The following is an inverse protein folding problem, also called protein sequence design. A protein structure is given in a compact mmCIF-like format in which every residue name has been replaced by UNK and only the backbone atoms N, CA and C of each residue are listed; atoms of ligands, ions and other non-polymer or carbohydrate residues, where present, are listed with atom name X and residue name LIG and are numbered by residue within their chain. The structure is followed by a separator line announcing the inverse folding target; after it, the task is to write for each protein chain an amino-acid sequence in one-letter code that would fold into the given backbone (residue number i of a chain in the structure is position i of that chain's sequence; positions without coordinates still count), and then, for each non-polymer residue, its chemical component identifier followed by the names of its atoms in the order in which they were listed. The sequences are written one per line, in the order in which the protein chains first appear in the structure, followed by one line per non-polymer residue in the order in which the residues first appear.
data_IF_821678063757
#
_entry.id   IF_821678063757
#
_cell.length_a   1.000
_cell.length_b   1.000
_cell.length_c   1.000
_cell.angle_alpha   90.00
_cell.angle_beta   90.00
_cell.angle_gamma   90.00
#
_symmetry.space_group_name_H-M   'P 1'
#
loop_
_entity.id
_entity.type
_entity.pdbx_description
1 polymer ?
#
# COMPACT_ATOMS: atom_id res chain seq x y z
N UNK A 1 50.80 19.20 -31.58
CA UNK A 1 50.68 19.36 -29.99
C UNK A 1 49.28 18.95 -30.47
N UNK A 2 48.85 17.33 -29.84
CA UNK A 2 47.18 17.51 -30.32
C UNK A 2 46.63 17.70 -29.13
N UNK A 3 45.84 18.67 -29.02
CA UNK A 3 44.80 18.88 -27.68
C UNK A 3 43.67 18.41 -27.74
N UNK A 4 44.14 16.70 -26.94
CA UNK A 4 43.10 16.13 -26.37
C UNK A 4 42.14 16.95 -25.57
N UNK A 5 40.80 17.37 -26.36
CA UNK A 5 39.23 17.96 -25.37
C UNK A 5 38.70 16.61 -25.02
N UNK A 6 38.58 16.54 -23.47
CA UNK A 6 37.88 15.59 -22.89
C UNK A 6 36.22 16.00 -22.59
N UNK A 7 35.20 15.44 -23.15
CA UNK A 7 34.31 15.76 -23.04
C UNK A 7 33.62 15.47 -21.92
N UNK A 8 33.33 15.77 -20.45
CA UNK A 8 33.21 15.72 -19.33
C UNK A 8 30.96 15.68 -20.14
N UNK A 9 30.84 14.47 -19.90
CA UNK A 9 29.24 13.87 -19.52
C UNK A 9 28.55 14.44 -18.47
N UNK A 10 28.13 15.49 -18.15
CA UNK A 10 26.99 15.60 -16.95
C UNK A 10 26.08 15.04 -17.15
N UNK A 11 25.59 14.06 -16.44
CA UNK A 11 24.68 13.24 -16.04
C UNK A 11 23.96 13.69 -15.11
N UNK A 12 22.82 14.19 -15.48
CA UNK A 12 21.87 15.14 -14.63
C UNK A 12 21.26 13.88 -13.43
N UNK A 13 21.50 13.85 -12.01
CA UNK A 13 20.30 12.88 -11.48
C UNK A 13 19.23 12.96 -11.89
N UNK A 14 18.73 11.43 -12.53
CA UNK A 14 17.21 11.28 -12.35
C UNK A 14 15.90 11.91 -11.51
N UNK A 15 15.46 12.47 -10.63
CA UNK A 15 14.45 12.40 -9.84
C UNK A 15 13.24 11.43 -9.91
N UNK A 16 13.74 10.46 -8.75
CA UNK A 16 12.38 9.42 -9.33
C UNK A 16 11.41 10.34 -8.91
N UNK A 17 10.14 9.74 -9.85
CA UNK A 17 8.87 10.32 -9.34
C UNK A 17 8.42 9.08 -8.14
N UNK A 18 7.43 9.60 -7.29
CA UNK A 18 6.83 9.03 -6.94
C UNK A 18 5.02 8.83 -6.81
N UNK A 19 4.56 7.81 -6.50
CA UNK A 19 3.16 8.11 -6.42
C UNK A 19 2.15 7.93 -5.12
N UNK A 20 1.52 8.86 -4.65
CA UNK A 20 0.91 9.53 -3.62
C UNK A 20 -0.89 8.71 -4.11
N UNK A 21 -1.11 7.88 -2.69
CA UNK A 21 -2.34 7.62 -2.88
C UNK A 21 -3.28 8.28 -1.65
N UNK A 22 -3.85 9.61 -2.02
CA UNK A 22 -4.70 10.11 -0.61
C UNK A 22 -5.30 9.17 -0.22
N UNK A 23 -5.48 9.66 1.00
CA UNK A 23 -6.81 8.85 1.74
C UNK A 23 -7.19 10.46 3.07
N UNK A 24 -7.71 10.98 2.40
CA UNK A 24 -8.24 12.23 2.75
C UNK A 24 -9.61 12.16 1.45
N UNK A 25 -10.23 13.36 1.80
CA UNK A 25 -11.73 13.63 1.14
C UNK A 25 -11.57 13.61 -0.35
N UNK A 26 -10.31 13.89 -0.82
CA UNK A 26 -9.77 13.84 -2.48
C UNK A 26 -10.07 12.44 -2.94
N UNK A 27 -9.94 11.00 -1.99
CA UNK A 27 -9.92 9.87 -2.42
C UNK A 27 -11.17 9.56 -2.85
N UNK A 28 -11.22 8.76 -4.24
CA UNK A 28 -12.59 8.46 -4.82
C UNK A 28 -12.65 7.18 -4.18
N UNK A 29 -12.05 6.30 -3.85
CA UNK A 29 -12.55 4.79 -2.96
C UNK A 29 -11.54 4.62 -2.05
N UNK A 30 -11.68 4.47 -0.78
CA UNK A 30 -10.33 4.69 0.48
C UNK A 30 -10.25 2.69 0.51
N UNK A 31 -11.53 2.15 0.59
CA UNK A 31 -10.92 0.57 0.17
C UNK A 31 -10.75 -0.29 -0.56
N UNK A 32 -10.46 0.28 -1.61
CA UNK A 32 -9.84 0.10 -2.86
C UNK A 32 -8.67 0.94 -3.19
N UNK A 33 -8.49 1.64 -2.55
CA UNK A 33 -7.21 2.30 -2.32
C UNK A 33 -6.27 1.41 -0.95
N UNK A 34 -6.46 1.00 -0.09
CA UNK A 34 -5.80 -0.31 0.78
C UNK A 34 -5.47 -1.41 -0.26
N UNK A 35 -6.63 -1.84 -0.79
CA UNK A 35 -6.73 -3.06 -1.97
C UNK A 35 -5.22 -2.63 -3.18
N UNK A 36 -4.97 -1.76 -3.24
CA UNK A 36 -4.18 -0.77 -4.22
C UNK A 36 -2.61 -0.97 -3.82
N UNK A 37 -2.45 -0.68 -2.34
CA UNK A 37 -1.38 -0.59 -1.42
C UNK A 37 -0.58 -1.84 -1.18
N UNK A 38 -1.78 -2.69 -1.35
CA UNK A 38 -1.61 -4.04 -0.62
C UNK A 38 -1.07 -5.08 -2.14
N UNK A 39 -1.73 -4.66 -3.18
CA UNK A 39 -1.43 -5.32 -4.46
C UNK A 39 0.25 -4.32 -5.18
N UNK A 40 0.59 -3.45 -4.29
CA UNK A 40 1.88 -3.27 -4.86
C UNK A 40 3.10 -3.75 -3.72
N UNK A 41 2.68 -4.39 -2.82
CA UNK A 41 3.06 -4.85 -1.48
C UNK A 41 3.56 -6.68 -2.10
N UNK A 42 2.42 -6.99 -2.91
CA UNK A 42 2.48 -8.06 -3.07
C UNK A 42 3.17 -8.38 -4.24
N UNK A 43 4.01 -7.27 -5.10
CA UNK A 43 4.84 -7.75 -6.34
C UNK A 43 6.02 -7.00 -5.91
N UNK A 44 6.30 -6.96 -4.49
CA UNK A 44 7.59 -7.14 -3.76
C UNK A 44 7.86 -5.04 -3.95
N UNK A 45 7.15 -4.46 -4.22
CA UNK A 45 7.14 -2.97 -3.96
C UNK A 45 7.43 -2.38 -2.65
N UNK A 46 8.00 -1.80 -2.11
CA UNK A 46 7.44 -0.98 -0.58
C UNK A 46 6.48 0.00 -0.82
N UNK A 47 5.64 0.29 0.04
CA UNK A 47 4.75 1.45 0.56
C UNK A 47 5.10 2.24 1.76
N UNK A 48 5.20 3.23 1.66
CA UNK A 48 5.19 4.02 2.79
C UNK A 48 3.80 4.42 3.05
N UNK A 49 3.11 4.27 4.27
CA UNK A 49 2.03 4.77 4.42
C UNK A 49 2.45 5.91 5.94
N UNK A 50 1.73 7.27 5.38
CA UNK A 50 2.36 8.46 6.11
C UNK A 50 0.92 8.68 7.40
N UNK A 51 1.06 7.94 8.26
CA UNK A 51 -0.02 7.96 8.85
C UNK A 51 0.15 9.56 9.55
N UNK A 52 -1.10 9.92 9.81
CA UNK A 52 -1.94 11.13 9.68
C UNK A 52 -1.63 12.00 9.27
N UNK A 53 -0.84 11.80 7.81
CA UNK A 53 -0.65 12.96 6.88
C UNK A 53 -2.06 12.28 5.74
N UNK A 54 -2.32 13.27 5.36
CA UNK A 54 -3.12 13.55 4.31
C UNK A 54 -4.36 11.81 4.34
N UNK A 55 -5.31 11.85 5.83
CA UNK A 55 -5.46 10.86 6.22
C UNK A 55 -4.92 9.37 6.16
N UNK A 56 -4.16 9.60 6.06
CA UNK A 56 -2.69 7.80 6.02
C UNK A 56 -2.49 7.79 4.95
N UNK A 57 -2.06 8.64 3.70
CA UNK A 57 -1.79 8.48 2.63
C UNK A 57 -0.64 7.18 2.39
N UNK A 58 -0.71 6.53 1.31
CA UNK A 58 0.19 6.30 0.86
C UNK A 58 1.18 6.32 -0.31
N UNK A 59 2.30 6.32 -0.03
CA UNK A 59 3.31 6.86 -1.11
C UNK A 59 4.43 5.52 -1.38
N UNK A 60 4.44 5.22 -3.06
CA UNK A 60 5.37 4.24 -3.08
C UNK A 60 5.60 4.57 -4.78
N UNK A 61 6.19 3.76 -5.14
CA UNK A 61 6.39 3.71 -6.43
C UNK A 61 5.79 4.19 -7.82
N UNK A 62 6.66 5.00 -8.52
CA UNK A 62 5.68 5.62 -9.65
C UNK A 62 5.45 4.63 -10.59
N UNK A 63 4.67 3.46 -11.24
CA UNK A 63 5.17 3.00 -12.70
C UNK A 63 3.68 2.71 -13.13
N UNK A 64 3.82 2.39 -14.72
CA UNK A 64 2.44 2.75 -15.18
C UNK A 64 1.18 1.39 -15.00
N UNK A 65 2.33 0.33 -14.51
CA UNK A 65 1.28 -0.85 -14.11
C UNK A 65 0.53 -0.30 -12.70
N UNK A 66 0.98 0.28 -11.60
CA UNK A 66 0.88 1.26 -10.72
C UNK A 66 -0.95 1.86 -10.95
N UNK A 67 -0.47 2.64 -11.62
CA UNK A 67 -1.47 3.61 -12.23
C UNK A 67 -2.48 3.69 -12.97
N UNK A 68 -2.22 2.20 -13.94
CA UNK A 68 -3.51 1.05 -14.73
C UNK A 68 -3.95 0.75 -13.41
N UNK A 69 -3.61 0.17 -12.53
CA UNK A 69 -4.52 -0.37 -11.43
C UNK A 69 -5.37 0.33 -10.54
N UNK A 70 -4.60 1.75 -9.99
CA UNK A 70 -5.44 2.50 -9.99
C UNK A 70 -6.85 3.22 -10.77
N UNK A 71 -6.63 3.15 -11.68
CA UNK A 71 -7.38 3.74 -13.01
C UNK A 71 -8.96 2.28 -12.96
N UNK A 72 -8.22 1.39 -12.96
CA UNK A 72 -9.19 0.06 -13.09
C UNK A 72 -10.07 0.28 -12.35
N UNK A 73 -9.29 0.45 -10.94
CA UNK A 73 -9.91 0.41 -9.22
C UNK A 73 -10.81 1.50 -9.01
N UNK A 74 -10.85 2.35 -9.87
CA UNK A 74 -11.23 3.91 -9.43
C UNK A 74 -10.81 4.67 -8.41
N UNK A 75 -9.15 4.72 -7.91
CA UNK A 75 -8.29 4.83 -6.86
C UNK A 75 -7.74 6.26 -7.41
N UNK A 76 -8.13 7.66 -6.84
CA UNK A 76 -7.04 8.75 -7.55
C UNK A 76 -6.09 8.55 -6.30
N UNK A 77 -4.82 8.98 -7.56
CA UNK A 77 -3.65 9.06 -6.94
C UNK A 77 -2.75 10.61 -7.33
N UNK A 78 -1.77 10.93 -6.93
CA UNK A 78 -1.09 12.02 -7.65
C UNK A 78 0.11 11.84 -7.97
N UNK A 79 1.15 12.11 -9.22
CA UNK A 79 2.44 11.71 -9.29
C UNK A 79 3.46 13.26 -8.67
N UNK A 80 4.03 12.67 -7.35
CA UNK A 80 4.89 13.87 -6.95
C UNK A 80 6.55 13.34 -6.94
N UNK A 81 7.25 14.77 -7.39
CA UNK A 81 8.30 14.56 -7.56
C UNK A 81 8.88 15.04 -6.50
N UNK A 82 10.38 14.79 -6.17
CA UNK A 82 11.39 14.66 -5.33
C UNK A 82 11.26 15.97 -4.56
N UNK A 83 10.68 17.16 -4.78
CA UNK A 83 10.99 18.50 -4.31
C UNK A 83 9.73 18.15 -3.65
N UNK A 84 8.48 17.74 -4.12
CA UNK A 84 7.09 17.75 -3.45
C UNK A 84 7.03 16.42 -2.22
N UNK A 85 8.15 15.21 -2.53
CA UNK A 85 8.19 14.21 -1.73
C UNK A 85 9.12 14.55 -0.83
N UNK A 86 10.20 15.64 -0.79
CA UNK A 86 10.53 15.72 0.42
C UNK A 86 9.74 16.94 1.37
N UNK A 87 8.94 18.08 0.63
CA UNK A 87 8.21 18.76 1.61
C UNK A 87 7.14 17.70 2.60
N UNK A 88 6.34 16.73 1.89
CA UNK A 88 5.28 15.53 2.58
C UNK A 88 6.31 15.22 4.00
N UNK A 89 7.93 15.16 3.57
CA UNK A 89 8.31 14.21 4.77
C UNK A 89 8.77 15.53 5.57
N UNK A 90 9.06 16.74 5.12
CA UNK A 90 9.62 17.73 6.19
C UNK A 90 7.99 17.91 7.02
N UNK A 91 7.10 18.20 6.44
CA UNK A 91 5.50 18.13 6.85
C UNK A 91 5.39 17.28 8.16
N UNK A 92 5.74 15.90 7.68
CA UNK A 92 5.42 14.79 8.92
C UNK A 92 6.30 14.51 9.85
N UNK A 93 7.64 15.38 9.74
CA UNK A 93 8.80 15.33 10.93
C UNK A 93 8.57 16.75 11.57
N UNK A 94 7.44 17.45 11.38
CA UNK A 94 7.49 18.89 12.16
C UNK A 94 5.58 18.61 12.63
N UNK A 95 5.13 17.63 12.62
CA UNK A 95 3.73 17.44 13.33
C UNK A 95 3.96 15.88 13.97
N UNK A 96 2.34 15.80 14.33
CA UNK A 96 1.96 14.46 15.06
C UNK A 96 1.72 12.96 13.52
N UNK A 97 2.85 13.33 13.28
CA UNK A 97 2.35 12.19 12.07
C UNK A 97 3.92 11.34 11.98
N UNK A 98 3.68 10.22 11.09
CA UNK A 98 4.57 9.14 11.09
C UNK A 98 4.83 8.46 9.47
N UNK A 99 6.08 7.96 8.93
CA UNK A 99 5.91 7.22 8.18
C UNK A 99 6.75 5.77 8.46
N UNK A 100 5.63 4.64 8.40
CA UNK A 100 5.69 3.37 8.33
C UNK A 100 6.52 2.62 6.89
N UNK A 101 7.20 1.91 7.22
CA UNK A 101 7.72 1.47 5.78
C UNK A 101 7.43 0.44 5.49
N UNK A 102 6.66 -0.06 4.52
CA UNK A 102 5.84 -1.52 4.23
C UNK A 102 6.58 -2.65 2.96
N UNK A 103 7.32 -3.53 3.58
CA UNK A 103 7.78 -4.21 2.43
C UNK A 103 6.87 -5.81 1.89
N UNK A 104 6.11 -6.51 2.62
CA UNK A 104 5.50 -7.40 2.76
C UNK A 104 4.32 -7.32 2.67
N UNK A 105 3.40 -7.85 2.03
CA UNK A 105 2.16 -8.11 2.15
C UNK A 105 1.38 -9.54 2.92
N UNK A 106 0.91 -9.13 4.30
CA UNK A 106 0.78 -9.77 4.99
C UNK A 106 -0.05 -11.34 4.44
N UNK A 107 0.18 -12.16 5.13
CA UNK A 107 -0.74 -13.28 5.05
C UNK A 107 -1.93 -12.98 5.87
N UNK A 108 -3.43 -13.10 5.35
CA UNK A 108 -4.37 -12.73 6.64
C UNK A 108 -5.40 -14.02 6.27
N UNK A 109 -5.62 -14.39 8.08
CA UNK A 109 -7.19 -15.28 8.23
C UNK A 109 -7.49 -14.86 8.55
N UNK A 110 -8.94 -15.26 8.38
CA UNK A 110 -10.21 -14.69 9.15
C UNK A 110 -10.92 -16.05 9.83
N UNK A 111 -11.33 -15.97 10.84
CA UNK A 111 -12.14 -16.74 11.87
C UNK A 111 -13.08 -17.29 11.58
N UNK A 112 -14.04 -18.16 11.37
CA UNK A 112 -15.19 -18.15 10.83
C UNK A 112 -16.16 -19.83 10.69
N UNK A 113 -17.26 -19.63 11.45
CA UNK A 113 -17.68 -20.50 11.30
C UNK A 113 -18.58 -20.50 10.35
N UNK A 114 -18.75 -22.31 9.83
CA UNK A 114 -18.58 -22.73 9.02
C UNK A 114 -19.93 -22.54 8.07
N UNK A 115 -21.05 -22.11 8.91
CA UNK A 115 -22.17 -21.68 8.83
C UNK A 115 -22.53 -20.40 8.45
N UNK A 116 -21.59 -19.74 8.65
CA UNK A 116 -21.45 -18.03 8.67
C UNK A 116 -21.60 -17.45 6.99
N UNK A 117 -21.93 -16.76 6.58
CA UNK A 117 -22.29 -16.28 5.40
C UNK A 117 -21.69 -14.90 5.61
N UNK A 118 -21.05 -14.65 4.31
CA UNK A 118 -20.08 -13.30 4.13
C UNK A 118 -20.89 -12.37 4.15
N UNK A 119 -21.52 -11.82 4.54
CA UNK A 119 -22.36 -10.35 4.50
C UNK A 119 -22.72 -10.42 6.39
N UNK A 120 -22.31 -11.19 7.10
CA UNK A 120 -22.26 -11.41 8.16
C UNK A 120 -21.11 -10.42 9.06
N UNK A 121 -20.13 -10.56 8.31
CA UNK A 121 -18.48 -10.14 8.81
C UNK A 121 -18.17 -9.01 7.99
N UNK A 122 -18.12 -7.75 8.29
CA UNK A 122 -18.19 -6.07 7.49
C UNK A 122 -16.32 -6.51 7.35
N UNK A 123 -15.58 -7.39 8.16
CA UNK A 123 -14.02 -7.47 7.74
C UNK A 123 -13.90 -8.03 6.36
N UNK A 124 -14.77 -9.03 6.24
CA UNK A 124 -14.85 -10.02 5.29
C UNK A 124 -15.55 -9.14 3.98
N UNK A 125 -16.03 -8.27 4.06
CA UNK A 125 -16.93 -7.73 2.65
C UNK A 125 -15.51 -6.87 2.42
N UNK A 126 -14.96 -6.01 3.65
CA UNK A 126 -14.02 -4.84 3.27
C UNK A 126 -13.38 -5.59 2.37
N UNK A 127 -12.41 -6.96 2.90
CA UNK A 127 -11.26 -7.45 2.50
C UNK A 127 -11.69 -7.73 0.94
N UNK A 128 -12.67 -8.47 0.66
CA UNK A 128 -13.23 -8.82 -0.85
C UNK A 128 -13.44 -7.63 -1.67
N UNK A 129 -14.37 -6.46 -0.92
CA UNK A 129 -14.26 -5.22 -1.71
C UNK A 129 -12.96 -4.25 -2.49
N UNK A 130 -12.25 -4.31 -1.10
CA UNK A 130 -10.24 -3.92 -1.31
C UNK A 130 -10.13 -4.94 -2.49
N UNK A 131 -10.42 -5.81 -2.89
CA UNK A 131 -9.53 -6.90 -3.36
C UNK A 131 -8.32 -7.55 -2.77
N UNK A 132 -8.20 -7.78 -1.67
CA UNK A 132 -7.38 -8.34 -0.59
C UNK A 132 -7.63 -9.74 -0.24
N UNK A 133 -6.84 -10.65 -0.90
CA UNK A 133 -6.64 -11.97 -0.85
C UNK A 133 -6.67 -12.60 1.08
N UNK A 134 -7.66 -13.39 1.61
CA UNK A 134 -7.60 -13.87 2.77
C UNK A 134 -8.04 -15.17 2.91
N UNK A 135 -8.04 -16.39 4.08
CA UNK A 135 -8.25 -17.57 4.28
C UNK A 135 -8.69 -17.40 5.05
N UNK A 136 -10.28 -18.44 5.37
CA UNK A 136 -10.96 -18.39 6.31
C UNK A 136 -10.24 -19.92 6.87
N UNK A 137 -10.57 -20.08 8.43
CA UNK A 137 -10.30 -20.95 9.44
C UNK A 137 -11.56 -21.10 10.93
N UNK A 138 -11.18 -22.32 11.05
CA UNK A 138 -12.18 -22.28 12.09
C UNK A 138 -11.40 -23.47 13.30
N UNK A 139 -12.43 -24.01 14.33
CA UNK A 139 -11.52 -24.91 15.63
C UNK A 139 -10.83 -25.74 14.51
N UNK A 140 -11.16 -26.01 13.80
CA UNK A 140 -10.12 -27.84 13.10
C UNK A 140 -8.93 -27.17 12.90
N UNK A 141 -8.47 -26.24 12.05
CA UNK A 141 -7.33 -25.97 11.22
C UNK A 141 -6.47 -25.31 12.52
N UNK A 142 -7.25 -24.36 13.56
CA UNK A 142 -7.27 -24.13 14.48
C UNK A 142 -6.34 -24.68 15.88
N UNK A 143 -6.85 -25.82 15.67
CA UNK A 143 -6.43 -27.25 16.92
C UNK A 143 -5.18 -28.25 15.94
N UNK A 144 -5.00 -27.71 15.15
CA UNK A 144 -3.96 -28.06 13.86
C UNK A 144 -3.02 -27.52 13.74
N UNK A 145 -2.82 -26.20 14.82
CA UNK A 145 -1.58 -25.24 14.86
C UNK A 145 -1.14 -24.68 13.69
N UNK A 146 -2.45 -23.97 12.59
CA UNK A 146 -2.02 -23.47 11.21
C UNK A 146 -2.57 -22.11 11.53
N UNK A 147 -2.44 -21.64 12.75
CA UNK A 147 -2.11 -20.12 13.34
C UNK A 147 -0.86 -19.57 13.02
N UNK A 148 0.12 -20.42 12.83
CA UNK A 148 1.74 -19.88 12.78
C UNK A 148 1.53 -19.79 10.84
N UNK A 149 1.20 -19.52 10.22
CA UNK A 149 1.14 -19.40 8.77
C UNK A 149 0.67 -18.22 8.58
N UNK A 150 -0.14 -17.36 9.31
CA UNK A 150 -0.67 -15.97 8.93
C UNK A 150 0.17 -15.29 10.01
N UNK A 151 0.13 -13.79 9.12
CA UNK A 151 0.27 -12.77 9.70
C UNK A 151 -0.50 -11.72 10.17
N UNK A 152 -1.49 -12.14 9.90
CA UNK A 152 -2.47 -11.46 10.81
C UNK A 152 -3.94 -12.05 11.01
N UNK A 153 -4.90 -12.10 12.08
CA UNK A 153 -5.82 -12.49 12.14
C UNK A 153 -6.98 -11.69 12.52
N UNK A 154 -8.36 -12.22 11.73
CA UNK A 154 -9.56 -11.40 12.37
C UNK A 154 -10.22 -12.38 13.07
N UNK A 155 -10.78 -12.11 14.41
CA UNK A 155 -11.98 -12.88 14.82
C UNK A 155 -13.12 -12.01 15.16
N UNK A 156 -14.30 -12.86 14.51
CA UNK A 156 -15.71 -12.35 14.24
C UNK A 156 -16.15 -12.92 15.36
N UNK A 157 -17.15 -11.78 16.10
CA UNK A 157 -17.53 -11.74 17.12
C UNK A 157 -18.98 -12.57 17.01
#
# INVERSE_FOLDING_TARGET
MHLFSVLLLMVAPVLAQKLLIPMDLSQTDHLKAYGVAYWALERGNTVEWLLNYRGGSFLTYDGEDLRRVCLIRGVSYEIVDGAETAEIYATIQNSNMEVVRLEKAPSIAVYVPPIAEPWDDAVRMALEYAEVPYITLWDREVLEDQLEEYDWLHLHH
#
